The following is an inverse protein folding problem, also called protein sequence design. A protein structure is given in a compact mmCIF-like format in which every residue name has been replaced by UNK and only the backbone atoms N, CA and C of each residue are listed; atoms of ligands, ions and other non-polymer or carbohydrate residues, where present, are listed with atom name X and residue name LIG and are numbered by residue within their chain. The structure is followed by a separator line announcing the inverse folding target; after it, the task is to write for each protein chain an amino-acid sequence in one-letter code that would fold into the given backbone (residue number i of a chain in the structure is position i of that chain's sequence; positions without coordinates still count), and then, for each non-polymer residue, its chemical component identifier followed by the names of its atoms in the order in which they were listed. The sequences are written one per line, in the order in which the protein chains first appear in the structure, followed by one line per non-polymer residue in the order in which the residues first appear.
data_IF_556355848394
#
_entry.id   IF_556355848394
#
_cell.length_a   1.000
_cell.length_b   1.000
_cell.length_c   1.000
_cell.angle_alpha   90.00
_cell.angle_beta   90.00
_cell.angle_gamma   90.00
#
_symmetry.space_group_name_H-M   'P 1'
#
loop_
_entity.id
_entity.type
_entity.pdbx_description
1 polymer ?
#
# COMPACT_ATOMS: atom_id res chain seq x y z
N UNK A 1 -9.89 20.12 6.53
CA UNK A 1 -8.25 20.50 5.96
C UNK A 1 -7.64 19.24 5.94
N UNK A 2 -7.65 18.35 4.59
CA UNK A 2 -6.93 17.13 4.73
C UNK A 2 -5.97 16.88 5.48
N UNK A 3 -5.14 15.44 6.23
CA UNK A 3 -3.87 15.43 6.52
C UNK A 3 -3.04 15.45 5.24
N UNK A 4 -1.62 16.11 5.78
CA UNK A 4 -0.83 16.14 4.68
C UNK A 4 -0.40 14.38 4.69
N UNK A 5 -0.81 13.18 5.18
CA UNK A 5 -0.21 12.45 4.70
C UNK A 5 -1.59 11.68 3.62
N UNK A 6 -2.47 12.39 3.65
CA UNK A 6 -3.41 11.92 2.49
C UNK A 6 -3.29 12.64 1.26
N UNK A 7 -3.08 13.76 1.60
CA UNK A 7 -2.39 14.47 0.46
C UNK A 7 -1.13 13.92 -0.21
N UNK A 8 -0.50 12.98 0.49
CA UNK A 8 0.95 12.41 0.17
C UNK A 8 0.41 11.40 -1.58
N UNK A 9 0.05 10.29 -0.21
CA UNK A 9 -0.56 9.22 -1.42
C UNK A 9 -1.49 10.18 -2.34
N UNK A 10 -2.55 11.16 -2.76
CA UNK A 10 -3.11 11.33 -3.79
C UNK A 10 -1.82 11.90 -4.91
N UNK A 11 -0.65 12.68 -4.05
CA UNK A 11 0.46 13.18 -4.68
C UNK A 11 1.03 11.89 -5.44
N UNK A 12 1.20 10.86 -5.12
CA UNK A 12 2.06 9.62 -5.62
C UNK A 12 1.26 8.41 -5.97
N UNK A 13 -0.44 8.63 -6.16
CA UNK A 13 -1.19 7.56 -6.88
C UNK A 13 -1.02 7.97 -8.30
N UNK A 14 -0.46 6.99 -8.65
CA UNK A 14 -0.16 7.37 -10.64
C UNK A 14 -1.72 6.60 -11.03
N UNK A 15 -2.46 7.81 -11.26
CA UNK A 15 -3.94 6.74 -11.92
C UNK A 15 -5.23 6.87 -11.00
N UNK A 16 -5.44 5.17 -10.95
CA UNK A 16 -6.73 4.64 -10.11
C UNK A 16 -5.59 3.95 -9.18
N UNK A 17 -6.33 3.74 -7.56
CA UNK A 17 -5.40 2.95 -6.90
C UNK A 17 -6.53 1.95 -6.76
N UNK A 18 -5.42 0.71 -6.85
CA UNK A 18 -6.20 -0.36 -5.97
C UNK A 18 -5.57 -0.82 -4.53
N UNK A 19 -6.97 -1.39 -4.04
CA UNK A 19 -6.45 -1.25 -2.63
C UNK A 19 -7.37 -3.32 -2.09
N UNK A 20 -6.42 -4.28 -2.26
CA UNK A 20 -7.23 -5.35 -2.22
C UNK A 20 -7.24 -5.90 -0.86
N UNK A 21 -6.65 -4.74 0.53
CA UNK A 21 -7.15 -4.74 1.85
C UNK A 21 -7.76 -3.90 2.54
N UNK A 22 -8.44 -3.02 1.95
CA UNK A 22 -9.04 -1.76 2.20
C UNK A 22 -9.78 -1.82 3.61
N UNK A 23 -10.01 -3.05 4.39
CA UNK A 23 -10.72 -3.00 5.43
C UNK A 23 -12.37 -2.18 5.83
N UNK A 24 -12.23 -1.21 6.52
CA UNK A 24 -13.38 -0.24 6.54
C UNK A 24 -13.40 0.55 5.00
N UNK A 25 -12.80 1.09 4.18
CA UNK A 25 -12.50 1.65 3.16
C UNK A 25 -12.31 3.18 3.98
N UNK A 26 -11.83 3.75 5.00
CA UNK A 26 -11.39 4.53 5.31
C UNK A 26 -10.56 5.68 4.43
N UNK A 27 -9.17 4.49 3.88
CA UNK A 27 -9.02 5.43 3.08
C UNK A 27 -9.13 5.79 1.84
N UNK A 28 -9.90 4.63 1.06
CA UNK A 28 -10.73 5.29 -0.07
C UNK A 28 -11.76 6.29 -0.16
N UNK A 29 -12.48 6.37 1.30
CA UNK A 29 -13.42 7.41 1.51
C UNK A 29 -12.58 8.94 1.31
N UNK A 30 -11.66 8.97 2.36
CA UNK A 30 -10.24 10.17 2.30
C UNK A 30 -9.94 10.50 0.76
N UNK A 31 -9.49 9.52 0.36
CA UNK A 31 -8.97 9.82 -1.40
C UNK A 31 -10.25 10.48 -2.21
N UNK A 32 -10.72 9.77 -2.22
CA UNK A 32 -12.51 10.41 -3.01
C UNK A 32 -12.45 11.80 -3.17
N UNK A 33 -12.46 11.83 -1.91
CA UNK A 33 -12.54 13.61 -1.43
C UNK A 33 -11.57 14.36 -2.03
N UNK A 34 -10.50 14.05 -2.45
CA UNK A 34 -9.45 14.72 -2.93
C UNK A 34 -9.60 14.30 -4.58
N UNK A 35 -11.00 13.93 -4.86
CA UNK A 35 -11.14 13.41 -6.29
C UNK A 35 -10.20 12.05 -7.04
N UNK A 36 -9.74 11.57 -6.06
CA UNK A 36 -8.53 10.24 -5.95
C UNK A 36 -9.53 8.96 -6.53
N UNK A 37 -9.90 8.34 -7.81
CA UNK A 37 -10.62 7.01 -7.81
C UNK A 37 -10.04 6.03 -7.43
N UNK A 38 -10.23 5.56 -6.09
CA UNK A 38 -9.82 4.34 -5.55
C UNK A 38 -10.55 3.44 -5.54
N UNK A 39 -10.65 2.49 -6.56
CA UNK A 39 -10.96 1.10 -6.58
C UNK A 39 -10.72 0.36 -5.34
N UNK A 40 -11.55 0.03 -4.51
CA UNK A 40 -11.94 -0.43 -3.25
C UNK A 40 -11.90 -2.24 -4.02
N UNK A 41 -11.25 -3.09 -3.74
CA UNK A 41 -11.53 -4.60 -3.81
C UNK A 41 -11.26 -5.53 -2.18
N UNK A 42 -12.18 -5.32 -1.62
CA UNK A 42 -12.74 -5.80 -0.64
C UNK A 42 -11.89 -8.07 -0.21
N UNK A 43 -10.90 -7.81 0.79
CA UNK A 43 -10.61 -9.08 1.29
C UNK A 43 -9.27 -9.73 0.68
N UNK A 44 -8.37 -9.36 0.47
CA UNK A 44 -7.23 -10.50 0.45
C UNK A 44 -7.46 -11.29 -1.22
N UNK A 45 -7.39 -10.50 -2.11
CA UNK A 45 -7.76 -10.68 -3.51
C UNK A 45 -6.66 -10.46 -4.59
N UNK A 46 -5.42 -11.57 -4.30
CA UNK A 46 -4.47 -11.37 -4.74
C UNK A 46 -4.60 -11.00 -6.09
N UNK A 47 -5.82 -12.48 -6.81
CA UNK A 47 -6.47 -12.37 -8.35
C UNK A 47 -6.73 -11.11 -8.66
N UNK A 48 -7.21 -9.74 -7.97
CA UNK A 48 -7.05 -8.49 -8.18
C UNK A 48 -6.12 -7.50 -7.90
N UNK A 49 -5.42 -7.84 -7.53
CA UNK A 49 -3.50 -7.41 -7.61
C UNK A 49 -3.08 -8.50 -9.03
N UNK A 50 -3.49 -9.18 -9.62
CA UNK A 50 -2.80 -9.95 -11.02
C UNK A 50 -3.62 -9.08 -11.98
N UNK A 51 -5.06 -9.01 -11.95
CA UNK A 51 -5.61 -8.73 -12.94
C UNK A 51 -5.71 -6.84 -13.18
N UNK A 52 -5.02 -6.28 -12.41
CA UNK A 52 -4.90 -4.56 -12.35
C UNK A 52 -3.64 -4.10 -12.46
N UNK A 53 -2.54 -4.58 -12.90
CA UNK A 53 -1.07 -4.33 -13.29
C UNK A 53 -0.81 -2.50 -13.30
N UNK A 54 -1.70 -2.48 -14.42
CA UNK A 54 -2.05 -0.57 -15.08
C UNK A 54 -1.86 -0.09 -13.90
N UNK A 55 -2.40 -0.58 -12.36
CA UNK A 55 -2.61 0.61 -11.08
C UNK A 55 -2.21 0.47 -10.63
N UNK A 56 -1.83 1.66 -9.76
CA UNK A 56 -1.20 1.73 -8.30
C UNK A 56 -1.47 1.17 -7.20
N UNK A 57 -0.58 -0.01 -6.56
CA UNK A 57 -1.34 -1.21 -5.72
C UNK A 57 -1.46 -0.20 -4.59
N UNK A 58 -2.62 -0.51 -3.64
CA UNK A 58 -2.02 0.99 -2.39
C UNK A 58 -2.35 -0.49 -1.10
N UNK A 59 -0.98 -0.81 0.11
CA UNK A 59 -1.81 -1.67 0.44
C UNK A 59 -1.38 -1.10 1.72
N UNK A 60 -2.37 -1.34 2.71
CA UNK A 60 -2.67 -0.11 3.99
C UNK A 60 -2.75 -1.35 4.76
N UNK A 61 -2.16 -1.62 6.04
CA UNK A 61 -1.60 -2.12 7.28
C UNK A 61 -2.23 -3.80 7.26
N UNK A 62 -1.65 -4.32 5.98
CA UNK A 62 -1.64 -5.87 5.98
C UNK A 62 -1.72 -6.41 7.54
N UNK A 63 -2.34 -7.59 7.73
CA UNK A 63 -2.05 -8.21 8.88
C UNK A 63 -1.20 -9.29 9.64
N UNK A 64 -0.59 -8.33 10.98
CA UNK A 64 -0.01 -8.93 11.21
C UNK A 64 0.17 -10.73 11.41
N UNK A 65 1.63 -11.03 11.15
CA UNK A 65 1.93 -12.76 10.75
C UNK A 65 0.95 -13.34 10.10
N UNK A 66 0.76 -12.89 8.84
CA UNK A 66 -0.48 -13.67 8.26
C UNK A 66 0.06 -12.90 6.13
N UNK A 67 0.03 -13.96 5.58
CA UNK A 67 1.35 -14.61 4.55
C UNK A 67 -0.35 -13.58 3.34
N UNK A 68 -0.97 -12.76 3.60
CA UNK A 68 -2.18 -11.83 2.88
C UNK A 68 -0.80 -10.90 1.87
N UNK A 69 -0.35 -10.41 2.89
CA UNK A 69 0.86 -9.06 1.90
C UNK A 69 1.64 -9.56 1.03
N UNK A 70 2.20 -10.25 1.87
CA UNK A 70 3.12 -11.91 0.79
C UNK A 70 2.18 -11.91 -1.00
N UNK A 71 1.50 -12.76 -0.87
CA UNK A 71 0.46 -13.26 -1.63
C UNK A 71 0.26 -12.03 -2.51
N UNK A 72 -0.15 -11.00 -2.42
CA UNK A 72 -1.14 -9.93 -2.92
C UNK A 72 0.32 -9.37 -3.76
N UNK A 73 1.73 -9.08 -3.14
CA UNK A 73 2.86 -8.76 -4.09
C UNK A 73 3.37 -9.52 -4.76
N UNK A 74 3.70 -11.34 -4.16
CA UNK A 74 3.59 -11.77 -5.64
C UNK A 74 2.85 -11.94 -6.67
N UNK A 75 1.88 -11.76 -6.29
CA UNK A 75 0.61 -11.48 -7.74
C UNK A 75 0.63 -10.32 -8.53
N UNK A 76 0.87 -9.58 -8.20
CA UNK A 76 0.94 -7.90 -8.53
C UNK A 76 1.78 -8.00 -9.54
N UNK A 77 1.84 -7.87 -10.87
CA UNK A 77 2.76 -7.68 -11.88
C UNK A 77 3.24 -5.96 -12.05
N UNK A 78 2.48 -5.21 -11.57
CA UNK A 78 2.49 -4.21 -12.21
C UNK A 78 3.76 -2.99 -11.40
N UNK A 79 4.16 -2.07 -11.35
CA UNK A 79 5.47 -1.55 -10.89
C UNK A 79 5.35 -0.29 -10.20
N UNK A 80 4.02 0.32 -9.57
CA UNK A 80 4.27 1.06 -8.33
C UNK A 80 3.35 0.69 -7.24
N UNK A 81 3.84 0.83 -6.17
CA UNK A 81 3.45 0.21 -4.73
C UNK A 81 3.07 1.51 -4.15
N UNK A 82 2.36 1.82 -3.04
CA UNK A 82 2.22 2.72 -1.48
C UNK A 82 1.65 1.75 -0.70
N UNK A 83 2.71 1.29 0.07
CA UNK A 83 2.59 0.80 1.20
C UNK A 83 2.36 1.79 2.68
N UNK A 84 1.30 1.53 3.37
CA UNK A 84 1.17 2.42 4.33
C UNK A 84 1.18 1.13 5.90
N UNK A 85 2.21 0.68 6.66
CA UNK A 85 2.38 0.18 7.62
C UNK A 85 4.19 0.71 8.54
N UNK A 86 4.47 -0.80 8.85
CA UNK A 86 5.71 -0.38 10.20
C UNK A 86 6.83 -1.50 9.12
N UNK A 87 7.89 -1.50 9.55
CA UNK A 87 9.15 -2.45 9.05
C UNK A 87 9.16 -3.88 9.65
N UNK A 88 10.18 -4.44 9.34
CA UNK A 88 10.56 -5.84 9.36
C UNK A 88 10.05 -6.06 11.00
N UNK A 89 9.82 -6.91 11.57
CA UNK A 89 9.60 -7.21 12.93
C UNK A 89 8.42 -6.08 13.84
N UNK A 90 7.67 -5.82 12.70
CA UNK A 90 6.87 -4.36 13.52
C UNK A 90 5.45 -5.52 13.21
N UNK A 91 4.06 -4.72 13.90
CA UNK A 91 2.69 -5.02 13.32
C UNK A 91 2.38 -5.12 12.57
N UNK A 92 2.87 -5.28 11.07
CA UNK A 92 2.07 -5.24 9.64
C UNK A 92 3.07 -6.28 9.00
N UNK A 93 2.44 -7.17 8.13
CA UNK A 93 2.30 -8.51 7.19
C UNK A 93 3.32 -9.01 8.15
N UNK A 94 4.10 -10.07 7.16
CA UNK A 94 4.77 -11.38 7.75
C UNK A 94 6.36 -11.06 7.28
N UNK A 95 6.87 -12.30 7.54
CA UNK A 95 8.39 -11.74 7.20
C UNK A 95 8.72 -11.66 5.50
N UNK A 96 7.81 -12.48 4.74
CA UNK A 96 8.18 -12.89 3.29
C UNK A 96 7.47 -11.74 2.47
N UNK A 97 6.80 -11.07 3.29
CA UNK A 97 6.34 -9.51 2.76
C UNK A 97 7.11 -8.81 2.71
N UNK A 98 7.86 -8.82 4.00
CA UNK A 98 8.93 -7.49 4.31
C UNK A 98 10.03 -7.68 3.38
N UNK A 99 10.73 -9.67 3.43
CA UNK A 99 11.67 -9.67 2.50
C UNK A 99 11.28 -9.34 1.20
N UNK A 100 9.89 -9.23 0.39
CA UNK A 100 9.65 -9.11 -0.45
C UNK A 100 9.77 -7.72 -1.10
N UNK A 101 9.49 -6.80 0.13
CA UNK A 101 9.30 -5.54 -0.28
C UNK A 101 10.98 -4.99 -0.51
N UNK A 102 11.96 -5.68 0.30
CA UNK A 102 13.19 -5.14 0.62
C UNK A 102 13.93 -5.73 -1.10
N UNK A 103 13.60 -7.06 -1.13
CA UNK A 103 14.47 -7.60 -2.42
C UNK A 103 13.80 -7.24 -3.73
N UNK A 104 12.60 -7.05 -4.32
CA UNK A 104 12.36 -6.75 -5.39
C UNK A 104 11.70 -4.89 -5.32
N UNK A 105 11.73 -4.00 -4.57
CA UNK A 105 11.29 -2.94 -4.47
C UNK A 105 12.26 -2.10 -4.16
N UNK A 106 12.48 -0.62 -4.63
CA UNK A 106 12.60 -0.01 -4.27
C UNK A 106 11.93 1.50 -4.04
N UNK A 107 12.63 2.01 -2.56
CA UNK A 107 11.89 3.12 -2.21
C UNK A 107 11.99 4.11 -2.85
N UNK A 108 10.95 5.11 -3.30
CA UNK A 108 11.10 6.28 -3.95
C UNK A 108 10.73 7.52 -2.72
N UNK A 109 10.30 7.52 -2.29
CA UNK A 109 9.80 8.58 -1.15
C UNK A 109 9.28 7.83 -0.25
N UNK A 110 8.88 8.27 0.96
CA UNK A 110 8.29 8.33 2.22
C UNK A 110 8.21 9.18 3.32
N UNK A 111 6.97 9.26 4.74
CA UNK A 111 6.99 9.83 5.35
C UNK A 111 6.32 9.03 6.39
N UNK A 112 6.52 9.83 7.79
CA UNK A 112 5.63 9.52 8.54
C UNK A 112 4.20 10.21 8.65
N UNK A 113 3.18 9.44 8.87
CA UNK A 113 1.96 10.28 9.22
C UNK A 113 2.05 10.67 10.31
N UNK A 114 1.32 11.86 10.00
CA UNK A 114 0.99 13.08 11.43
C UNK A 114 -0.09 12.33 12.32
N UNK A 115 -0.90 11.33 12.11
CA UNK A 115 -1.90 11.20 12.58
C UNK A 115 -1.58 9.71 13.60
N UNK A 116 -1.00 9.29 13.45
CA UNK A 116 -0.46 8.01 14.27
C UNK A 116 0.33 8.42 15.13
N UNK A 117 0.37 8.74 16.62
CA UNK A 117 1.07 9.61 17.38
C UNK A 117 1.56 7.76 18.13
N UNK A 118 2.98 7.44 18.07
CA UNK A 118 3.31 6.69 18.94
C UNK A 118 4.01 5.14 18.00
N UNK A 119 3.47 4.81 16.79
CA UNK A 119 3.54 4.49 15.84
C UNK A 119 4.68 4.24 14.82
N UNK A 120 4.96 3.56 14.75
CA UNK A 120 6.71 3.68 13.74
C UNK A 120 6.14 3.41 12.43
N UNK A 121 4.84 3.66 11.72
CA UNK A 121 4.37 3.41 10.71
C UNK A 121 4.67 4.28 10.02
N UNK A 122 4.93 3.86 8.49
CA UNK A 122 5.63 5.47 7.27
C UNK A 122 4.62 4.69 6.19
N UNK A 123 4.28 6.08 5.16
CA UNK A 123 3.45 5.75 3.86
C UNK A 123 5.00 6.02 3.42
N UNK A 124 5.11 4.74 2.46
CA UNK A 124 6.54 4.59 1.94
C UNK A 124 5.58 3.87 0.42
N UNK A 125 6.17 5.04 -0.80
CA UNK A 125 6.21 4.86 -1.88
C UNK A 125 7.08 4.27 -2.62
N UNK A 126 7.38 3.15 -3.30
CA UNK A 126 7.78 2.17 -3.84
C UNK A 126 7.69 1.62 -5.52
N UNK A 127 8.50 1.96 -6.27
CA UNK A 127 8.92 1.41 -7.28
C UNK A 127 9.26 -0.12 -7.90
N UNK A 128 8.55 -0.80 -8.69
CA UNK A 128 9.55 -2.59 -8.88
C UNK A 128 11.01 -2.13 -9.43
N UNK A 129 12.02 -2.90 -8.64
CA UNK A 129 13.40 -3.02 -8.94
C UNK A 129 12.94 -3.45 -10.62
N UNK A 130 13.64 -2.85 -11.49
CA UNK A 130 14.12 -3.65 -13.39
C UNK A 130 15.02 -4.95 -12.79
N UNK A 131 15.17 -5.48 -14.07
CA UNK A 131 15.89 -7.13 -13.98
C UNK A 131 17.06 -6.40 -14.00
#
# INVERSE_FOLDING_TARGET
MFSSTVQFVADHAEGRLLDPIAGTGYWAYLLTQLGVDAQIVAKDCAEAAALHPDRTLFLSWPPHDQDVGARILLAYNGNRLIYVGDGRGGGTGDDQMHQILETRWSEVDSRQPVLWWGQRDRVTVYERRGP
#
